data_IF_390216969067
#
_entry.id   IF_390216969067
#
_cell.length_a   1.000
_cell.length_b   1.000
_cell.length_c   1.000
_cell.angle_alpha   90.00
_cell.angle_beta   90.00
_cell.angle_gamma   90.00
#
_symmetry.space_group_name_H-M   'P 1'
#
loop_
_entity.id
_entity.type
_entity.pdbx_description
1 polymer ?
#
# COMPACT_ATOMS: atom_id res chain seq x y z
N UNK A 1 -14.03 7.96 17.05
CA UNK A 1 -15.13 7.08 18.30
C UNK A 1 -13.84 7.46 19.70
N UNK A 2 -13.71 7.12 20.52
CA UNK A 2 -12.64 6.76 21.56
C UNK A 2 -11.82 5.52 21.41
N UNK A 3 -11.95 4.70 20.46
CA UNK A 3 -11.67 3.55 20.79
C UNK A 3 -10.52 4.09 19.14
N UNK A 4 -10.91 4.74 18.25
CA UNK A 4 -9.97 5.22 17.64
C UNK A 4 -8.80 5.78 17.77
N UNK A 5 -9.06 6.61 18.29
CA UNK A 5 -8.11 7.83 19.27
C UNK A 5 -7.22 7.04 20.35
N UNK A 6 -7.66 5.94 20.93
CA UNK A 6 -7.02 5.17 21.94
C UNK A 6 -5.91 4.37 20.86
N UNK A 7 -6.41 3.70 20.01
CA UNK A 7 -5.74 3.05 18.18
C UNK A 7 -4.04 3.95 18.17
N UNK A 8 -4.88 4.92 17.45
CA UNK A 8 -3.59 6.20 16.91
C UNK A 8 -2.71 6.50 18.38
N UNK A 9 -3.03 6.79 19.90
CA UNK A 9 -2.10 6.84 20.96
C UNK A 9 -1.15 5.70 20.76
N UNK A 10 -1.91 4.56 20.58
CA UNK A 10 -0.73 3.25 20.82
C UNK A 10 -0.01 3.04 19.80
N UNK A 11 -0.51 3.36 18.22
CA UNK A 11 0.27 3.02 17.39
C UNK A 11 1.71 4.20 16.99
N UNK A 12 1.08 5.86 18.05
CA UNK A 12 2.45 6.60 17.90
C UNK A 12 3.32 6.36 18.89
N UNK A 13 3.08 5.78 19.75
CA UNK A 13 3.86 5.20 20.83
C UNK A 13 4.99 3.99 20.35
N UNK A 14 3.80 3.31 19.77
CA UNK A 14 5.05 1.95 18.60
C UNK A 14 5.82 2.05 18.10
N UNK A 15 5.16 3.18 17.41
CA UNK A 15 6.39 3.54 16.42
C UNK A 15 7.62 4.61 16.67
N UNK A 16 7.35 4.76 17.87
CA UNK A 16 8.36 5.69 18.78
C UNK A 16 9.74 5.03 19.16
N UNK A 17 9.20 4.06 20.22
CA UNK A 17 9.54 2.97 20.74
C UNK A 17 10.64 1.79 19.51
N UNK A 18 10.37 1.82 18.74
CA UNK A 18 10.71 0.54 17.36
C UNK A 18 11.46 1.44 16.15
N UNK A 19 12.36 2.70 16.24
CA UNK A 19 12.73 3.79 15.79
C UNK A 19 13.73 2.85 14.92
N UNK A 20 14.00 2.02 14.94
CA UNK A 20 15.12 1.13 13.82
C UNK A 20 14.64 0.71 12.92
N UNK A 21 13.28 0.04 12.81
CA UNK A 21 12.25 -0.29 12.57
C UNK A 21 11.32 0.15 11.35
N UNK A 22 10.79 1.63 11.99
CA UNK A 22 9.76 2.49 11.21
C UNK A 22 10.36 3.81 11.41
N UNK A 23 11.28 4.08 11.91
CA UNK A 23 11.93 5.65 11.63
C UNK A 23 11.73 6.20 10.52
N UNK A 24 11.74 5.32 9.44
CA UNK A 24 11.84 5.82 8.01
C UNK A 24 10.18 6.28 7.48
N UNK A 25 9.10 6.25 8.98
CA UNK A 25 7.95 6.39 8.16
C UNK A 25 7.33 7.40 9.29
N UNK A 26 6.58 8.30 8.45
CA UNK A 26 5.69 9.53 9.12
C UNK A 26 4.33 9.14 9.45
N UNK A 27 3.86 8.76 10.51
CA UNK A 27 2.82 8.51 10.78
C UNK A 27 1.96 9.94 10.78
N UNK A 28 0.74 9.99 10.50
CA UNK A 28 -0.12 11.16 9.66
C UNK A 28 -1.73 10.59 10.28
N UNK A 29 -2.56 11.54 10.55
CA UNK A 29 -3.80 11.11 11.35
C UNK A 29 -4.56 12.22 10.62
N UNK A 30 -5.94 11.60 9.96
CA UNK A 30 -6.59 12.51 9.73
C UNK A 30 -7.91 11.89 10.32
N UNK A 31 -8.68 13.25 9.83
CA UNK A 31 -10.17 12.98 10.60
C UNK A 31 -11.01 13.70 9.62
N UNK A 32 -11.58 12.49 9.18
CA UNK A 32 -12.64 12.76 8.35
C UNK A 32 -13.71 13.30 8.32
N UNK A 33 -14.24 13.91 9.93
CA UNK A 33 -15.17 14.52 9.49
C UNK A 33 -14.28 16.02 9.52
N UNK A 34 -13.31 16.29 9.51
CA UNK A 34 -12.59 18.02 9.34
C UNK A 34 -12.04 18.09 7.86
N UNK A 35 -11.41 16.56 7.67
CA UNK A 35 -10.54 16.86 6.14
C UNK A 35 -11.55 16.18 5.20
N UNK A 36 -12.96 15.72 4.98
CA UNK A 36 -13.91 14.94 4.09
C UNK A 36 -13.35 14.92 2.69
N UNK A 37 -12.55 15.92 2.55
CA UNK A 37 -12.83 15.77 0.94
C UNK A 37 -10.95 15.15 0.40
N UNK A 38 -10.65 15.19 1.96
CA UNK A 38 -9.31 14.23 1.79
C UNK A 38 -9.11 12.80 1.87
N UNK A 39 -10.01 12.58 3.24
CA UNK A 39 -10.62 11.30 3.18
C UNK A 39 -11.23 10.65 2.52
N UNK A 40 -12.04 11.08 1.57
CA UNK A 40 -12.82 10.76 0.41
C UNK A 40 -11.96 10.32 -0.78
N UNK A 41 -11.06 10.97 -0.76
CA UNK A 41 -9.74 10.48 -2.45
C UNK A 41 -8.91 9.35 -1.77
N UNK A 42 -8.93 9.41 -0.54
CA UNK A 42 -7.72 8.40 -0.13
C UNK A 42 -8.84 7.22 0.05
N UNK A 43 -10.43 7.08 -0.19
CA UNK A 43 -11.28 6.10 -0.35
C UNK A 43 -11.47 5.79 1.92
N UNK A 44 -11.39 6.46 2.54
CA UNK A 44 -11.47 6.44 3.72
C UNK A 44 -13.09 6.26 3.78
N UNK A 45 -14.00 5.26 4.13
CA UNK A 45 -15.40 5.67 4.28
C UNK A 45 -15.85 5.61 5.69
N UNK A 46 -16.20 6.58 6.05
CA UNK A 46 -16.62 6.46 7.72
C UNK A 46 -16.40 5.88 8.73
N UNK A 47 -15.03 4.62 8.63
CA UNK A 47 -14.57 3.83 9.36
C UNK A 47 -13.14 4.17 9.54
N UNK A 48 -13.00 3.66 10.72
CA UNK A 48 -11.20 3.95 10.90
C UNK A 48 -10.39 3.36 9.77
N UNK A 49 -9.42 4.16 9.08
CA UNK A 49 -9.20 3.23 8.03
C UNK A 49 -7.55 4.03 7.91
N UNK A 50 -6.92 2.72 7.97
CA UNK A 50 -5.45 2.47 7.84
C UNK A 50 -4.71 2.14 6.61
N UNK A 51 -3.69 3.44 6.09
CA UNK A 51 -2.76 3.33 4.83
C UNK A 51 -1.45 3.22 5.02
N UNK A 52 -0.71 2.75 4.41
CA UNK A 52 0.40 2.36 4.42
C UNK A 52 0.97 2.63 2.71
N UNK A 53 1.31 4.05 2.93
CA UNK A 53 2.16 4.79 1.76
C UNK A 53 3.72 4.66 1.19
N UNK A 54 4.13 3.82 -0.09
CA UNK A 54 5.52 4.12 -0.67
C UNK A 54 5.11 4.52 -1.89
N UNK A 55 5.77 5.70 -1.94
CA UNK A 55 5.92 6.68 -3.44
C UNK A 55 4.23 6.95 -3.65
N UNK A 56 4.00 6.41 -5.09
CA UNK A 56 2.29 6.56 -5.39
C UNK A 56 1.60 5.19 -4.92
N UNK A 57 1.99 4.28 -4.12
CA UNK A 57 1.47 3.23 -4.20
C UNK A 57 0.60 3.31 -2.73
N UNK A 58 -0.24 3.04 -2.57
CA UNK A 58 -1.45 2.78 -1.10
C UNK A 58 -1.85 1.52 -0.80
N UNK A 59 -1.44 0.90 0.48
CA UNK A 59 -1.95 -0.46 0.66
C UNK A 59 -3.10 0.03 1.86
N UNK A 60 -3.94 -0.11 1.67
CA UNK A 60 -5.04 -0.04 2.41
C UNK A 60 -4.85 -1.51 3.79
N UNK A 61 -4.94 -0.94 5.10
CA UNK A 61 -4.51 -2.51 6.14
C UNK A 61 -6.47 -2.82 6.25
N UNK A 62 -6.59 -4.06 5.60
CA UNK A 62 -7.89 -4.58 5.83
C UNK A 62 -7.90 -6.01 7.56
N UNK A 63 -6.90 -5.91 8.16
CA UNK A 63 -7.18 -6.93 8.99
C UNK A 63 -7.60 -6.12 10.01
N UNK A 64 -7.35 -6.68 11.32
CA UNK A 64 -7.84 -6.55 12.86
C UNK A 64 -7.27 -5.42 13.55
N UNK A 65 -7.80 -4.36 13.80
CA UNK A 65 -7.03 -2.86 14.30
C UNK A 65 -7.09 -3.08 15.79
N UNK A 66 -5.58 -3.86 15.50
CA UNK A 66 -4.95 -3.88 17.16
C UNK A 66 -3.66 -3.92 16.38
N UNK A 67 -2.48 -2.89 17.55
CA UNK A 67 -1.43 -2.08 16.60
C UNK A 67 -0.50 -3.21 16.59
N UNK A 68 -0.14 -4.28 17.12
CA UNK A 68 0.86 -5.31 16.49
C UNK A 68 0.18 -5.81 15.04
N UNK A 69 -0.84 -6.29 14.26
CA UNK A 69 -1.30 -6.56 13.81
C UNK A 69 -1.16 -5.50 12.40
N UNK A 70 -1.05 -4.17 12.91
CA UNK A 70 -0.84 -3.31 11.94
C UNK A 70 0.47 -3.29 11.46
N UNK A 71 1.73 -3.19 12.33
CA UNK A 71 2.92 -2.83 13.08
C UNK A 71 3.79 -3.87 11.98
N UNK A 72 3.15 -5.26 11.90
CA UNK A 72 3.39 -6.26 10.93
C UNK A 72 3.16 -6.61 9.81
N UNK A 73 1.57 -6.06 9.17
CA UNK A 73 1.52 -5.67 8.13
C UNK A 73 2.30 -4.77 7.19
N UNK A 74 2.81 -3.51 8.29
CA UNK A 74 3.30 -2.18 7.97
C UNK A 74 5.10 -2.96 7.39
N UNK A 75 5.89 -3.50 8.12
CA UNK A 75 6.26 -4.12 8.28
C UNK A 75 7.06 -5.04 6.97
N UNK A 76 6.18 -5.74 6.91
CA UNK A 76 5.96 -6.50 5.85
C UNK A 76 5.75 -5.80 4.50
N UNK A 77 5.14 -4.91 4.21
CA UNK A 77 4.88 -4.13 3.40
C UNK A 77 6.15 -3.45 2.69
N UNK A 78 6.99 -2.75 3.91
CA UNK A 78 8.29 -2.24 3.55
C UNK A 78 9.09 -3.12 3.33
N UNK A 79 9.23 -4.69 3.35
CA UNK A 79 10.02 -5.85 2.93
C UNK A 79 9.77 -5.74 1.87
N UNK A 80 8.98 -5.74 1.07
CA UNK A 80 8.73 -5.81 -0.44
C UNK A 80 9.74 -4.63 -1.01
N UNK A 81 10.42 -5.36 -2.44
CA UNK A 81 11.20 -4.39 -3.72
C UNK A 81 10.52 -3.50 -3.85
N UNK A 82 11.10 -2.23 -4.18
CA UNK A 82 10.09 -1.54 -4.83
C UNK A 82 9.92 -1.70 -6.42
N UNK A 83 10.32 -2.90 -7.10
CA UNK A 83 10.29 -3.08 -8.33
C UNK A 83 9.40 -4.55 -8.18
N UNK A 84 9.05 -4.90 -7.00
CA UNK A 84 7.94 -5.61 -6.65
C UNK A 84 6.73 -5.10 -6.82
N UNK A 85 6.56 -4.32 -7.90
CA UNK A 85 5.16 -3.93 -8.15
C UNK A 85 4.31 -5.23 -8.16
N UNK A 86 3.13 -5.42 -7.80
CA UNK A 86 2.26 -7.09 -7.86
C UNK A 86 1.84 -7.38 -9.24
N UNK A 87 2.65 -6.83 -10.43
CA UNK A 87 2.30 -6.73 -11.61
C UNK A 87 3.22 -7.82 -12.15
N UNK A 88 2.65 -9.44 -12.25
CA UNK A 88 3.55 -10.18 -12.89
C UNK A 88 3.52 -10.19 -14.44
N UNK A 89 5.04 -10.35 -15.03
CA UNK A 89 4.74 -9.46 -16.56
C UNK A 89 4.20 -11.05 -17.26
N UNK A 90 2.84 -11.00 -17.74
CA UNK A 90 3.21 -12.79 -18.57
C UNK A 90 3.17 -12.40 -19.96
N UNK A 91 4.24 -13.18 -20.30
CA UNK A 91 4.93 -12.97 -21.58
C UNK A 91 4.17 -13.71 -23.04
N UNK A 92 3.37 -14.83 -22.39
CA UNK A 92 2.73 -15.53 -23.22
C UNK A 92 1.30 -15.76 -23.38
N UNK A 93 0.18 -15.74 -24.20
CA UNK A 93 -0.80 -15.80 -24.36
C UNK A 93 -1.24 -17.09 -22.87
N UNK A 94 -0.34 -18.22 -23.35
CA UNK A 94 -0.85 -19.15 -22.53
C UNK A 94 -0.38 -18.13 -21.02
N UNK A 95 0.49 -17.61 -20.70
CA UNK A 95 0.69 -17.28 -19.12
C UNK A 95 -0.52 -16.07 -18.63
N UNK A 96 -1.19 -15.56 -19.56
CA UNK A 96 -2.47 -14.74 -19.30
C UNK A 96 -3.71 -15.95 -19.16
N UNK A 97 -3.49 -17.17 -20.21
CA UNK A 97 -4.98 -17.88 -19.74
C UNK A 97 -4.91 -18.71 -18.72
N UNK A 98 -3.57 -18.98 -18.21
CA UNK A 98 -3.46 -19.98 -16.72
C UNK A 98 -3.68 -19.09 -15.78
N UNK A 99 -3.26 -17.61 -16.02
CA UNK A 99 -3.44 -16.03 -14.88
C UNK A 99 -4.96 -16.05 -14.70
N UNK A 100 -5.68 -15.86 -15.49
CA UNK A 100 -7.33 -15.62 -15.67
C UNK A 100 -7.62 -16.86 -15.04
N UNK A 101 -7.66 -18.22 -15.74
CA UNK A 101 -8.13 -19.21 -14.53
C UNK A 101 -8.03 -19.22 -13.15
N UNK A 102 -6.77 -18.53 -12.68
CA UNK A 102 -6.62 -19.15 -11.21
C UNK A 102 -7.29 -18.22 -10.54
N UNK A 103 -8.51 -17.30 -10.66
CA UNK A 103 -9.10 -16.18 -10.40
C UNK A 103 -10.32 -15.77 -10.85
N UNK A 104 -10.74 -15.34 -9.86
CA UNK A 104 -12.69 -15.08 -10.37
C UNK A 104 -12.47 -13.66 -10.73
N UNK A 105 -11.66 -12.55 -10.47
CA UNK A 105 -11.26 -11.65 -10.58
C UNK A 105 -9.41 -11.15 -11.14
N UNK A 106 -9.26 -10.60 -12.27
CA UNK A 106 -8.18 -10.36 -12.33
C UNK A 106 -8.18 -8.82 -13.04
N UNK A 107 -7.33 -8.12 -13.05
CA UNK A 107 -6.91 -6.53 -13.54
C UNK A 107 -5.58 -6.80 -14.37
N UNK A 108 -6.01 -6.64 -15.80
CA UNK A 108 -4.75 -7.07 -16.57
C UNK A 108 -4.06 -5.79 -17.54
N UNK A 109 -3.16 -5.16 -17.19
CA UNK A 109 -2.77 -4.25 -17.91
C UNK A 109 -2.23 -4.54 -19.09
N UNK A 110 -2.57 -4.18 -20.53
CA UNK A 110 -1.85 -4.53 -21.78
C UNK A 110 -1.51 -2.98 -22.26
N UNK A 111 0.08 -3.34 -22.11
CA UNK A 111 0.81 -2.74 -23.01
C UNK A 111 1.41 -2.90 -24.68
N UNK A 112 0.36 -2.42 -25.55
CA UNK A 112 0.55 -1.89 -26.77
C UNK A 112 1.91 -0.71 -27.05
N UNK A 113 3.02 -1.93 -27.79
CA UNK A 113 4.11 -1.23 -28.50
C UNK A 113 5.61 -1.23 -26.99
N UNK A 114 5.23 -1.39 -26.17
CA UNK A 114 6.66 -1.73 -25.26
C UNK A 114 7.12 -0.39 -24.76
N UNK A 115 6.01 0.64 -24.55
CA UNK A 115 6.37 1.82 -23.61
C UNK A 115 6.95 1.50 -22.57
N UNK A 116 5.95 0.60 -21.50
CA UNK A 116 6.46 0.23 -20.21
C UNK A 116 8.20 -0.04 -19.86
N UNK A 117 8.41 -1.01 -21.01
CA UNK A 117 9.65 -1.18 -20.69
C UNK A 117 10.67 -0.20 -21.15
N UNK A 118 10.24 1.12 -21.79
CA UNK A 118 11.06 2.42 -22.12
C UNK A 118 10.97 3.42 -20.51
N UNK A 119 9.97 3.11 -20.01
CA UNK A 119 9.66 3.84 -18.95
C UNK A 119 9.91 3.20 -17.90
N UNK A 120 10.06 2.23 -17.93
CA UNK A 120 11.06 1.41 -17.08
C UNK A 120 12.77 1.55 -16.82
N UNK A 121 13.13 1.35 -18.34
CA UNK A 121 14.35 1.72 -18.39
C UNK A 121 14.81 3.01 -17.74
N UNK A 122 14.09 4.28 -17.95
CA UNK A 122 14.62 5.73 -18.52
C UNK A 122 14.95 5.86 -16.67
N UNK A 123 13.99 5.05 -15.83
CA UNK A 123 14.13 5.25 -14.60
C UNK A 123 15.36 4.73 -13.86
N UNK A 124 16.12 3.94 -14.22
CA UNK A 124 17.50 3.62 -14.24
C UNK A 124 18.67 4.01 -14.53
N UNK A 125 18.24 5.32 -14.93
CA UNK A 125 19.49 5.76 -15.22
C UNK A 125 19.79 7.25 -14.95
N UNK A 126 18.84 7.09 -13.31
CA UNK A 126 19.98 8.42 -12.36
C UNK A 126 21.23 7.85 -11.81
N UNK A 127 22.35 7.70 -11.79
CA UNK A 127 23.52 7.92 -11.14
C UNK A 127 24.25 8.81 -12.26
#
# INVERSE_FOLDING_TARGET
>A
SGESRSLMNELARAFESDEHRFGALKLMVLNGNVERMLADSLGAKGETTIFYHRNALAYKYSGRLRVQNILSSVHYAMSLLPDEIPFKALATPEDLKYFLHSTDKAIVLLDFCGWTQKLLAANGTTS
#
